data_IF_209130107222
#
_entry.id   IF_209130107222
#
_cell.length_a   1.000
_cell.length_b   1.000
_cell.length_c   1.000
_cell.angle_alpha   90.00
_cell.angle_beta   90.00
_cell.angle_gamma   90.00
#
_symmetry.space_group_name_H-M   'P 1'
#
loop_
_entity.id
_entity.type
_entity.pdbx_description
1 polymer ?
#
# COMPACT_ATOMS: atom_id res chain seq x y z
N UNK A 1 14.82 25.19 -36.54
CA UNK A 1 15.14 25.80 -35.25
C UNK A 1 13.99 25.28 -34.61
N UNK A 2 14.24 24.64 -33.52
CA UNK A 2 15.84 24.43 -32.10
C UNK A 2 15.61 25.79 -31.33
N UNK A 3 15.42 25.34 -30.14
CA UNK A 3 15.30 26.40 -29.00
C UNK A 3 14.28 27.24 -28.25
N UNK A 4 14.12 26.98 -27.07
CA UNK A 4 13.49 27.96 -25.87
C UNK A 4 11.56 27.02 -26.15
N UNK A 5 11.16 26.51 -24.79
CA UNK A 5 11.84 26.67 -23.75
C UNK A 5 11.55 25.78 -22.71
N UNK A 6 12.38 25.22 -21.87
CA UNK A 6 12.52 24.20 -21.30
C UNK A 6 12.01 24.23 -19.91
N UNK A 7 11.15 25.05 -20.11
CA UNK A 7 10.13 24.97 -18.14
C UNK A 7 9.19 24.39 -17.78
N UNK A 8 8.23 23.48 -18.61
CA UNK A 8 7.28 23.20 -18.46
C UNK A 8 7.26 21.36 -17.92
N UNK A 9 8.50 20.97 -17.31
CA UNK A 9 8.36 19.81 -16.79
C UNK A 9 8.37 19.55 -15.39
N UNK A 10 8.19 20.46 -14.52
CA UNK A 10 8.10 21.33 -13.06
C UNK A 10 6.74 21.54 -12.16
N UNK A 11 5.94 20.82 -13.03
CA UNK A 11 4.36 20.95 -12.58
C UNK A 11 3.61 19.78 -12.00
N UNK A 12 4.26 18.87 -12.42
CA UNK A 12 3.40 17.05 -12.14
C UNK A 12 3.49 16.97 -10.80
N UNK A 13 3.87 17.62 -9.90
CA UNK A 13 4.63 17.38 -8.33
C UNK A 13 2.85 17.77 -7.37
N UNK A 14 2.19 16.45 -7.08
CA UNK A 14 0.65 16.87 -6.13
C UNK A 14 -0.33 17.46 -6.91
N UNK A 15 -1.18 17.00 -6.89
CA UNK A 15 -2.62 17.37 -7.15
C UNK A 15 -2.53 17.11 -5.60
N UNK A 16 -3.13 18.73 -4.52
CA UNK A 16 -3.30 18.71 -3.51
C UNK A 16 -3.66 17.84 -2.46
N UNK A 17 -2.99 17.94 -1.34
CA UNK A 17 -2.98 16.66 -0.30
C UNK A 17 -4.40 16.87 -0.12
N UNK A 18 -4.91 15.78 -0.06
CA UNK A 18 -6.17 15.20 0.65
C UNK A 18 -5.32 14.73 2.00
N UNK A 19 -5.03 15.63 2.87
CA UNK A 19 -4.92 15.41 4.75
C UNK A 19 -5.67 14.04 4.95
N UNK A 20 -4.36 13.04 5.26
CA UNK A 20 -5.35 11.95 6.06
C UNK A 20 -6.53 12.49 7.04
N UNK A 21 -7.50 12.44 6.40
CA UNK A 21 -8.89 12.69 6.71
C UNK A 21 -9.20 11.89 8.31
N UNK A 22 -9.56 12.93 9.21
CA UNK A 22 -9.73 12.75 10.75
C UNK A 22 -10.21 11.07 10.81
N UNK A 23 -11.19 10.39 9.78
CA UNK A 23 -11.24 8.89 10.10
C UNK A 23 -10.60 7.95 10.34
N UNK A 24 -9.32 8.42 9.27
CA UNK A 24 -8.04 7.28 9.38
C UNK A 24 -7.47 7.54 11.03
N UNK A 25 -7.56 8.88 11.83
CA UNK A 25 -7.25 9.44 12.63
C UNK A 25 -7.73 8.52 14.13
N UNK A 26 -9.26 8.44 13.70
CA UNK A 26 -10.01 7.68 15.26
C UNK A 26 -9.19 6.41 15.27
N UNK A 27 -9.77 5.64 14.63
CA UNK A 27 -9.48 4.09 14.59
C UNK A 27 -7.85 3.44 15.01
N UNK A 28 -6.78 4.59 15.05
CA UNK A 28 -5.42 4.04 14.87
C UNK A 28 -5.05 4.95 16.77
N UNK A 29 -5.76 5.52 17.23
CA UNK A 29 -5.46 6.42 18.34
C UNK A 29 -5.97 5.05 19.47
N UNK A 30 -7.19 4.66 19.21
CA UNK A 30 -7.51 3.49 20.66
C UNK A 30 -6.57 2.21 21.14
N UNK A 31 -5.51 1.86 20.18
CA UNK A 31 -4.64 0.89 20.62
C UNK A 31 -3.27 1.31 21.41
N UNK A 32 -3.09 2.57 21.24
CA UNK A 32 -1.56 3.26 21.86
C UNK A 32 -1.57 2.94 23.28
N UNK A 33 -0.35 2.95 23.74
CA UNK A 33 0.08 3.07 25.21
C UNK A 33 0.13 4.44 25.12
N UNK A 34 -0.16 4.83 26.42
CA UNK A 34 -0.49 6.40 26.64
C UNK A 34 1.09 7.33 27.10
N UNK A 35 2.06 6.98 27.07
CA UNK A 35 3.46 7.26 27.66
C UNK A 35 4.12 8.00 26.52
N UNK A 36 3.58 8.15 24.93
CA UNK A 36 4.78 8.72 24.06
C UNK A 36 4.95 10.39 23.67
N UNK A 37 5.69 10.85 23.28
CA UNK A 37 5.52 12.32 22.86
C UNK A 37 4.38 12.34 21.92
N UNK A 38 4.26 13.93 22.10
CA UNK A 38 3.13 13.95 20.76
C UNK A 38 4.08 14.03 19.50
N UNK A 39 5.18 15.08 19.48
CA UNK A 39 6.22 15.43 18.70
C UNK A 39 6.79 13.65 17.82
N UNK A 40 6.97 12.34 18.48
CA UNK A 40 7.05 11.08 18.37
C UNK A 40 6.07 10.77 17.44
N UNK A 41 4.57 10.96 17.99
CA UNK A 41 3.43 10.30 17.00
C UNK A 41 3.32 10.98 15.87
N UNK A 42 3.35 12.45 15.64
CA UNK A 42 3.01 12.93 14.96
C UNK A 42 4.31 12.57 13.30
N UNK A 43 5.78 12.35 14.07
CA UNK A 43 6.70 12.15 12.91
C UNK A 43 6.43 10.58 12.39
N UNK A 44 5.60 9.71 13.52
CA UNK A 44 5.52 8.34 12.78
C UNK A 44 4.12 8.57 12.20
N UNK A 45 3.17 9.46 12.52
CA UNK A 45 1.70 9.48 11.43
C UNK A 45 2.37 10.01 10.19
N UNK A 46 3.41 11.04 9.77
CA UNK A 46 3.62 11.82 8.90
C UNK A 46 4.73 10.46 8.24
N UNK A 47 5.47 9.79 8.59
CA UNK A 47 6.25 8.50 7.61
C UNK A 47 5.24 7.36 7.12
N UNK A 48 4.42 7.20 8.24
CA UNK A 48 3.40 6.27 7.60
C UNK A 48 2.48 6.87 6.61
N UNK A 49 1.77 8.33 7.01
CA UNK A 49 1.12 8.78 5.45
C UNK A 49 2.00 8.64 4.36
N UNK A 50 3.52 9.06 4.29
CA UNK A 50 4.30 9.14 3.24
C UNK A 50 4.22 7.20 2.77
N UNK A 51 4.77 6.60 3.60
CA UNK A 51 4.97 4.74 3.22
C UNK A 51 3.48 4.42 2.57
N UNK A 52 2.38 4.94 3.40
CA UNK A 52 1.07 4.86 2.33
C UNK A 52 0.71 5.30 0.99
N UNK A 53 1.26 6.57 0.84
CA UNK A 53 0.94 7.10 -0.49
C UNK A 53 1.73 6.60 -1.10
N UNK A 54 3.09 6.14 -1.49
CA UNK A 54 4.01 6.25 -1.65
C UNK A 54 5.28 6.34 -1.97
N UNK A 55 4.99 7.98 -1.62
CA UNK A 55 6.36 8.82 -1.53
C UNK A 55 7.46 8.47 -1.10
N UNK A 56 7.70 7.79 -0.17
CA UNK A 56 8.49 6.36 0.09
C UNK A 56 8.65 4.88 -0.64
N UNK A 57 9.61 4.98 -1.33
CA UNK A 57 9.47 3.72 -2.65
C UNK A 57 10.46 3.01 -1.77
N UNK A 58 9.98 1.33 -1.99
CA UNK A 58 10.61 0.52 -1.71
C UNK A 58 12.26 0.24 -1.99
N UNK A 59 13.24 -0.65 -0.91
CA UNK A 59 14.16 0.15 -1.02
C UNK A 59 14.84 1.55 -0.66
N UNK A 60 14.19 2.80 -1.19
CA UNK A 60 14.64 3.97 -0.54
C UNK A 60 15.02 4.30 0.49
N UNK A 61 15.99 5.17 0.53
CA UNK A 61 16.75 5.52 1.94
C UNK A 61 15.51 6.87 2.09
N UNK A 62 15.39 6.97 3.73
CA UNK A 62 14.61 7.56 4.79
C UNK A 62 14.99 8.66 4.96
N UNK A 63 14.78 10.22 3.97
CA UNK A 63 15.12 11.44 4.69
C UNK A 63 15.07 12.28 5.69
N UNK A 64 15.57 11.50 6.40
CA UNK A 64 15.31 11.52 8.27
C UNK A 64 15.42 13.41 8.62
N UNK A 65 16.04 13.90 8.27
CA UNK A 65 16.31 15.36 8.00
C UNK A 65 15.71 15.83 7.32
N UNK A 66 15.31 15.84 5.86
CA UNK A 66 13.98 16.28 5.31
C UNK A 66 13.07 16.40 6.13
N UNK A 67 12.34 14.82 6.74
CA UNK A 67 11.05 14.45 7.00
C UNK A 67 10.83 15.74 8.40
N UNK A 68 11.98 15.87 9.24
CA UNK A 68 11.69 16.81 10.57
C UNK A 68 11.75 17.85 10.02
N UNK A 69 12.30 18.89 9.53
CA UNK A 69 11.79 19.89 8.53
C UNK A 69 10.52 20.28 8.18
N UNK A 70 10.13 19.17 7.65
CA UNK A 70 8.54 19.39 6.54
C UNK A 70 7.59 19.64 8.18
N UNK A 71 7.68 18.80 9.16
CA UNK A 71 6.88 18.65 10.44
C UNK A 71 7.11 19.66 11.32
N UNK A 72 8.34 20.39 11.49
CA UNK A 72 9.04 21.19 12.61
C UNK A 72 9.09 20.84 13.58
N UNK A 73 9.78 19.37 13.86
CA UNK A 73 10.09 19.22 15.04
C UNK A 73 11.79 18.76 14.88
N UNK A 74 12.50 17.65 15.55
CA UNK A 74 13.74 18.18 15.95
C UNK A 74 14.00 16.19 15.11
N UNK A 75 15.25 16.11 15.08
CA UNK A 75 15.68 14.55 14.65
C UNK A 75 15.34 13.42 15.45
N UNK A 76 15.70 13.81 17.05
CA UNK A 76 14.87 12.99 17.63
C UNK A 76 13.46 12.30 17.75
N UNK A 77 12.67 12.82 17.84
CA UNK A 77 10.89 12.23 17.95
C UNK A 77 11.09 11.79 16.14
N UNK A 78 11.52 11.94 15.25
CA UNK A 78 11.85 11.34 14.22
C UNK A 78 12.48 9.95 14.05
N UNK A 79 13.72 9.74 15.03
CA UNK A 79 14.22 8.62 15.17
C UNK A 79 13.70 7.70 16.11
N UNK A 80 12.88 8.05 17.12
CA UNK A 80 11.58 7.31 17.54
C UNK A 80 10.52 6.73 17.01
N UNK A 81 10.09 7.33 16.05
CA UNK A 81 9.18 7.18 15.11
C UNK A 81 9.55 6.17 13.86
N UNK A 82 10.87 6.48 13.94
CA UNK A 82 11.48 5.21 12.38
C UNK A 82 11.51 3.97 13.00
N UNK A 83 12.45 3.67 14.44
CA UNK A 83 12.64 2.74 15.31
C UNK A 83 11.33 1.97 16.16
N UNK A 84 10.27 2.41 15.57
CA UNK A 84 8.34 1.80 15.72
C UNK A 84 8.32 1.22 14.31
N UNK A 85 8.51 1.80 13.27
CA UNK A 85 8.60 1.54 11.84
C UNK A 85 8.82 0.77 11.71
N UNK A 86 10.32 0.36 12.11
CA UNK A 86 11.19 -0.69 12.17
C UNK A 86 10.86 -2.09 12.51
N UNK A 87 10.47 -1.82 14.04
CA UNK A 87 9.84 -2.78 14.66
C UNK A 87 8.31 -3.33 14.50
N UNK A 88 7.66 -2.53 13.53
CA UNK A 88 6.61 -3.20 12.40
C UNK A 88 7.23 -3.80 11.16
N UNK A 89 7.97 -3.54 10.72
CA UNK A 89 8.70 -4.31 9.51
C UNK A 89 8.32 -3.98 8.43
N UNK A 90 8.10 -1.66 8.76
CA UNK A 90 8.47 -1.34 7.72
C UNK A 90 9.43 -0.54 6.89
N UNK A 91 10.43 -0.40 8.00
CA UNK A 91 11.72 -0.03 7.57
C UNK A 91 13.06 -1.30 8.00
N UNK A 92 13.71 -1.16 7.64
CA UNK A 92 15.14 -1.24 8.54
C UNK A 92 16.60 0.03 8.47
N UNK A 93 16.93 -0.42 9.55
CA UNK A 93 17.82 0.61 10.05
C UNK A 93 19.32 -0.36 10.49
N UNK A 94 19.76 0.36 9.22
CA UNK A 94 21.70 -0.25 8.73
C UNK A 94 22.35 1.09 9.51
N UNK A 95 23.29 0.29 10.73
CA UNK A 95 24.35 0.94 11.67
C UNK A 95 25.15 1.70 10.71
N UNK A 96 25.35 3.53 11.56
CA UNK A 96 25.98 4.42 10.53
C UNK A 96 26.02 4.84 8.91
N UNK A 97 25.19 3.95 8.61
CA UNK A 97 24.27 3.89 6.97
C UNK A 97 22.73 5.05 7.07
N UNK A 98 22.24 4.45 7.89
CA UNK A 98 20.62 5.31 8.17
C UNK A 98 19.70 3.91 7.55
N UNK A 99 18.06 4.96 7.94
CA UNK A 99 16.90 3.90 7.86
C UNK A 99 16.84 3.83 6.02
N UNK A 100 16.09 2.06 5.70
CA UNK A 100 15.37 2.07 4.42
C UNK A 100 14.04 1.40 4.24
N UNK A 101 13.15 2.04 3.64
CA UNK A 101 12.19 1.15 3.48
C UNK A 101 12.64 -0.11 3.04
N UNK A 102 12.06 -1.02 4.35
CA UNK A 102 12.40 -2.54 3.84
C UNK A 102 11.52 -3.06 2.70
N UNK A 103 12.45 -4.11 1.81
CA UNK A 103 11.62 -4.71 0.82
C UNK A 103 11.25 -6.65 1.54
N UNK A 104 10.17 -6.23 1.65
CA UNK A 104 9.47 -7.82 1.86
C UNK A 104 10.05 -9.20 1.04
N UNK A 105 10.35 -10.41 1.57
CA UNK A 105 10.98 -11.54 0.52
C UNK A 105 9.65 -12.58 -0.25
N UNK A 106 10.10 -13.12 -0.95
CA UNK A 106 9.19 -13.80 -1.86
C UNK A 106 8.52 -14.85 -0.78
N UNK A 107 9.07 -15.71 0.22
CA UNK A 107 8.41 -16.20 1.11
C UNK A 107 7.52 -15.86 2.36
N UNK A 108 8.07 -14.84 2.83
CA UNK A 108 7.41 -13.54 3.43
C UNK A 108 6.38 -12.56 3.26
N UNK A 109 6.42 -12.57 1.97
CA UNK A 109 5.14 -12.32 1.22
C UNK A 109 4.02 -13.10 1.17
N UNK A 110 4.41 -14.54 0.78
CA UNK A 110 3.19 -15.77 0.61
C UNK A 110 2.65 -15.86 1.98
N UNK A 111 3.55 -15.85 2.70
CA UNK A 111 3.15 -16.32 4.45
C UNK A 111 2.24 -14.84 4.87
N UNK A 112 2.43 -13.92 4.60
CA UNK A 112 1.32 -12.47 5.22
C UNK A 112 0.45 -13.30 4.06
N UNK A 113 0.05 -13.47 2.54
CA UNK A 113 -1.02 -13.75 2.44
C UNK A 113 -1.72 -14.55 2.70
N UNK A 114 -0.85 -16.19 3.78
CA UNK A 114 -1.66 -16.97 4.21
C UNK A 114 -2.44 -16.55 5.69
N UNK A 115 -1.84 -15.49 6.19
CA UNK A 115 -2.58 -14.95 7.32
C UNK A 115 -3.41 -14.03 7.12
N UNK A 116 -3.49 -13.17 5.91
CA UNK A 116 -4.57 -12.16 5.41
C UNK A 116 -5.71 -13.16 4.82
N UNK A 117 -5.77 -14.25 4.54
CA UNK A 117 -6.51 -15.11 4.16
C UNK A 117 -7.71 -15.31 5.50
N UNK A 118 -6.58 -15.99 6.27
CA UNK A 118 -7.33 -16.61 7.69
C UNK A 118 -8.02 -15.47 7.87
N UNK A 119 -7.29 -14.68 8.55
CA UNK A 119 -7.55 -12.90 9.72
C UNK A 119 -8.93 -12.61 8.88
N UNK A 120 -8.95 -12.11 7.36
CA UNK A 120 -9.65 -11.58 6.92
C UNK A 120 -11.23 -12.06 6.60
N UNK A 121 -11.15 -13.80 6.19
CA UNK A 121 -12.26 -14.72 6.44
C UNK A 121 -13.01 -15.23 7.76
N UNK A 122 -12.11 -14.92 8.78
CA UNK A 122 -12.94 -14.81 10.40
C UNK A 122 -13.38 -13.47 10.48
N UNK A 123 -12.77 -12.55 10.42
CA UNK A 123 -13.25 -11.13 10.48
C UNK A 123 -14.44 -11.08 9.33
N UNK A 124 -14.26 -11.08 8.08
CA UNK A 124 -15.70 -11.51 7.72
C UNK A 124 -16.82 -12.55 8.32
N UNK A 125 -16.54 -13.71 8.81
CA UNK A 125 -17.78 -13.98 9.62
C UNK A 125 -18.10 -13.20 11.00
N UNK A 126 -17.29 -12.59 11.45
CA UNK A 126 -17.77 -11.82 12.49
C UNK A 126 -18.77 -11.01 12.18
N UNK A 127 -18.42 -9.67 11.27
CA UNK A 127 -18.92 -9.06 10.63
C UNK A 127 -20.60 -9.03 10.18
N UNK A 128 -19.93 -10.11 9.34
CA UNK A 128 -21.77 -10.77 8.42
C UNK A 128 -23.17 -11.17 10.45
N UNK A 129 -22.43 -11.53 11.40
CA UNK A 129 -23.35 -11.46 12.59
C UNK A 129 -23.36 -10.40 13.33
N UNK A 130 -22.64 -9.37 13.00
CA UNK A 130 -22.82 -8.28 13.46
C UNK A 130 -23.23 -6.76 12.71
N UNK A 131 -23.12 -6.88 11.44
CA UNK A 131 -22.95 -6.05 10.47
C UNK A 131 -24.37 -4.56 10.79
N UNK A 132 -24.42 -3.66 11.07
CA UNK A 132 -25.48 -2.46 10.87
C UNK A 132 -25.51 -2.18 9.15
N UNK A 133 -26.98 -1.25 9.08
CA UNK A 133 -26.89 -0.90 7.85
C UNK A 133 -26.03 0.43 7.73
N UNK A 134 -25.39 1.00 8.52
CA UNK A 134 -24.56 1.63 8.41
C UNK A 134 -22.98 1.17 7.89
N UNK A 135 -22.73 0.18 8.40
CA UNK A 135 -21.39 -0.74 8.19
C UNK A 135 -21.74 -0.67 6.42
N UNK A 136 -22.68 -1.55 6.34
CA UNK A 136 -22.90 -2.02 4.35
C UNK A 136 -22.81 -0.77 3.99
N UNK A 137 -23.86 0.10 4.25
CA UNK A 137 -23.76 1.31 3.52
C UNK A 137 -22.06 2.02 3.24
N UNK A 138 -21.16 2.11 4.50
CA UNK A 138 -19.85 2.77 3.98
C UNK A 138 -18.67 1.64 3.60
N UNK A 139 -19.00 0.43 3.23
CA UNK A 139 -18.48 -0.34 2.46
C UNK A 139 -18.71 -0.60 1.26
N UNK A 140 -20.20 -0.57 1.24
CA UNK A 140 -20.68 0.03 -0.35
C UNK A 140 -20.65 1.63 -0.87
N UNK A 141 -20.15 2.51 -0.11
CA UNK A 141 -19.88 3.68 -0.30
C UNK A 141 -17.92 3.65 -1.23
N UNK A 142 -17.05 2.82 -0.37
CA UNK A 142 -16.16 2.80 -0.98
C UNK A 142 -15.62 1.84 -2.27
N UNK A 143 -16.90 0.68 -2.16
CA UNK A 143 -16.81 -0.01 -3.65
C UNK A 143 -17.62 0.82 -4.66
N UNK A 144 -18.09 1.92 -4.39
CA UNK A 144 -18.68 2.44 -5.34
C UNK A 144 -17.67 3.55 -5.78
N UNK A 145 -16.70 4.03 -5.25
CA UNK A 145 -15.60 5.41 -5.35
C UNK A 145 -15.11 4.58 -6.02
N UNK A 146 -14.35 3.06 -6.11
CA UNK A 146 -13.25 2.56 -7.11
C UNK A 146 -14.30 2.34 -8.07
N UNK A 147 -15.18 2.12 -8.53
CA UNK A 147 -15.76 1.61 -9.81
C UNK A 147 -16.20 3.21 -10.37
N UNK A 148 -15.89 4.41 -9.78
CA UNK A 148 -16.22 5.53 -10.11
C UNK A 148 -14.56 6.02 -10.46
N UNK A 149 -13.75 6.08 -10.31
CA UNK A 149 -12.34 5.59 -10.59
C UNK A 149 -12.14 5.21 -12.21
N UNK A 150 -12.95 3.93 -12.13
CA UNK A 150 -12.60 2.84 -13.40
C UNK A 150 -13.40 3.61 -14.46
N UNK A 151 -14.77 4.41 -14.22
CA UNK A 151 -15.79 5.28 -14.94
C UNK A 151 -15.02 6.15 -15.41
N UNK A 152 -14.24 7.04 -14.67
CA UNK A 152 -13.52 8.51 -14.47
C UNK A 152 -12.29 8.45 -16.17
N UNK A 153 -11.58 7.26 -15.49
CA UNK A 153 -10.36 6.93 -16.39
C UNK A 153 -11.21 6.56 -17.64
N UNK A 154 -11.93 5.62 -18.23
CA UNK A 154 -12.58 5.57 -19.00
C UNK A 154 -12.98 6.66 -20.08
N UNK A 155 -13.46 7.75 -19.35
CA UNK A 155 -14.45 8.67 -20.25
C UNK A 155 -13.62 9.67 -20.51
N UNK A 156 -12.18 10.04 -20.18
CA UNK A 156 -10.76 11.05 -20.21
C UNK A 156 -10.26 10.59 -21.38
N UNK A 157 -10.76 9.57 -22.51
CA UNK A 157 -10.03 9.41 -23.75
C UNK A 157 -8.74 9.62 -23.84
N UNK A 158 -7.53 9.78 -22.59
CA UNK A 158 -6.56 9.43 -22.37
C UNK A 158 -6.12 8.26 -22.36
N UNK A 159 -6.53 7.46 -22.13
CA UNK A 159 -6.48 5.83 -21.65
C UNK A 159 -6.24 5.22 -22.98
N UNK A 160 -5.33 4.11 -23.78
CA UNK A 160 -5.08 3.46 -24.34
C UNK A 160 -5.50 2.19 -23.40
N UNK A 161 -6.99 0.95 -24.10
CA UNK A 161 -7.36 0.04 -23.65
C UNK A 161 -6.35 -1.00 -22.94
N UNK A 162 -5.15 -1.08 -23.29
CA UNK A 162 -4.38 -1.89 -23.35
C UNK A 162 -3.00 -1.51 -22.47
N UNK A 163 -2.66 -0.19 -22.38
CA UNK A 163 -1.59 0.22 -22.01
C UNK A 163 -2.09 2.03 -20.91
N UNK A 164 -2.30 1.31 -20.12
CA UNK A 164 -1.48 1.74 -18.87
C UNK A 164 -2.22 2.20 -17.32
N UNK A 165 -1.38 1.99 -15.94
CA UNK A 165 -1.61 1.61 -14.99
C UNK A 165 -2.11 2.93 -14.42
N UNK A 166 -3.27 3.64 -15.37
CA UNK A 166 -4.35 5.07 -15.13
C UNK A 166 -5.23 4.18 -13.90
N UNK A 167 -5.59 3.14 -14.15
CA UNK A 167 -6.74 2.20 -13.17
C UNK A 167 -6.11 2.07 -11.70
N UNK A 168 -5.16 1.49 -11.72
CA UNK A 168 -4.78 1.54 -10.66
C UNK A 168 -3.60 2.47 -9.80
N UNK A 169 -4.42 3.89 -9.72
CA UNK A 169 -3.65 4.69 -9.07
C UNK A 169 -3.97 4.89 -7.62
N UNK A 170 -2.83 5.82 -7.06
CA UNK A 170 -2.52 5.40 -5.31
C UNK A 170 -4.03 5.58 -4.71
N UNK A 171 -4.58 6.48 -5.28
CA UNK A 171 -5.72 6.65 -4.57
C UNK A 171 -6.51 5.47 -4.79
N UNK A 172 -6.90 4.40 -6.05
CA UNK A 172 -7.81 3.90 -6.55
C UNK A 172 -7.31 2.45 -5.11
N UNK A 173 -6.04 2.26 -5.66
CA UNK A 173 -5.58 1.42 -3.98
C UNK A 173 -5.58 1.57 -2.61
N UNK A 174 -5.86 2.96 -1.71
CA UNK A 174 -6.19 3.43 -1.05
C UNK A 174 -7.25 3.17 -0.60
N UNK A 175 -8.99 3.28 -1.24
CA UNK A 175 -10.10 2.64 -1.54
C UNK A 175 -9.95 1.44 -0.88
N UNK A 176 -8.98 0.40 -1.76
CA UNK A 176 -9.05 -0.89 -1.90
C UNK A 176 -8.51 -1.49 -0.52
N UNK A 177 -7.40 -0.98 -0.07
CA UNK A 177 -6.93 -1.17 1.76
C UNK A 177 -7.54 -0.71 2.59
N UNK A 178 -8.64 0.87 2.35
CA UNK A 178 -9.32 0.83 3.39
C UNK A 178 -10.69 -0.16 3.43
N UNK A 179 -11.27 -0.66 2.50
CA UNK A 179 -12.46 -1.59 2.30
C UNK A 179 -12.32 -2.78 3.23
N UNK A 180 -10.61 -3.10 2.98
CA UNK A 180 -10.55 -4.15 4.04
C UNK A 180 -10.10 -4.12 5.21
N UNK A 181 -9.32 -2.80 5.46
CA UNK A 181 -9.12 -2.36 6.73
C UNK A 181 -10.76 -2.24 7.68
N UNK A 182 -11.36 -1.61 6.80
CA UNK A 182 -13.12 -1.64 7.66
C UNK A 182 -13.83 -2.89 7.92
N UNK A 183 -13.26 -3.58 6.83
CA UNK A 183 -13.65 -4.94 7.48
C UNK A 183 -13.27 -5.48 8.55
N UNK A 184 -11.69 -5.44 9.19
CA UNK A 184 -11.27 -5.87 9.90
C UNK A 184 -11.40 -5.23 11.22
N UNK A 185 -11.34 -3.72 10.87
CA UNK A 185 -11.61 -3.23 12.13
C UNK A 185 -13.28 -3.23 12.97
N UNK A 186 -13.89 -3.64 12.01
CA UNK A 186 -15.84 -3.92 12.38
C UNK A 186 -15.79 -5.61 12.69
N UNK A 187 -15.12 -6.09 12.76
CA UNK A 187 -14.66 -7.67 13.81
C UNK A 187 -15.13 -7.92 14.81
N UNK A 188 -15.35 -6.44 15.59
CA UNK A 188 -15.22 -6.68 16.92
C UNK A 188 -15.02 -7.78 17.67
N UNK A 189 -13.17 -7.64 17.41
CA UNK A 189 -12.37 -8.63 17.83
C UNK A 189 -10.94 -7.39 18.37
N UNK A 190 -10.69 -7.39 19.48
CA UNK A 190 -9.45 -6.34 19.79
C UNK A 190 -8.45 -6.45 18.99
N UNK A 191 -7.77 -8.01 19.09
CA UNK A 191 -6.40 -8.59 18.29
C UNK A 191 -6.83 -8.49 16.87
N UNK A 192 -8.30 -8.91 16.40
CA UNK A 192 -8.14 -8.90 14.63
C UNK A 192 -7.91 -6.83 14.69
N UNK A 193 -8.63 -6.01 15.33
CA UNK A 193 -8.53 -4.65 15.32
C UNK A 193 -7.09 -3.90 15.14
N UNK A 194 -6.16 -4.81 16.55
CA UNK A 194 -4.65 -4.55 16.35
C UNK A 194 -3.63 -4.91 15.42
N UNK A 195 -4.09 -5.58 14.80
CA UNK A 195 -3.06 -6.28 13.72
C UNK A 195 -3.46 -5.35 12.44
N UNK A 196 -5.18 -5.16 12.14
CA UNK A 196 -5.30 -4.24 11.46
C UNK A 196 -4.41 -3.40 10.33
N UNK A 197 -4.16 -2.56 10.99
CA UNK A 197 -3.59 -1.11 11.10
C UNK A 197 -2.31 -1.62 10.44
N UNK A 198 -1.18 -2.20 10.62
CA UNK A 198 -0.13 -3.18 10.14
C UNK A 198 -0.22 -3.86 8.81
N UNK A 199 -0.85 -4.62 8.96
CA UNK A 199 -1.55 -5.78 7.45
C UNK A 199 -1.86 -4.94 6.74
N UNK A 200 -2.47 -3.93 6.45
CA UNK A 200 -3.01 -3.11 5.48
C UNK A 200 -1.90 -2.41 5.02
N UNK A 201 -1.04 -1.48 5.66
CA UNK A 201 0.00 -1.10 5.10
C UNK A 201 1.35 -1.66 4.86
N UNK A 202 1.26 -2.79 4.80
CA UNK A 202 2.50 -3.65 4.42
C UNK A 202 1.48 -4.18 3.33
N UNK A 203 0.40 -4.89 2.64
CA UNK A 203 -0.11 -4.80 2.02
C UNK A 203 -0.12 -3.78 0.93
N UNK A 204 0.03 -2.51 1.25
CA UNK A 204 -0.01 -1.51 0.38
C UNK A 204 1.83 -0.94 0.00
N UNK A 205 2.23 -1.47 0.70
CA UNK A 205 3.87 -1.01 0.44
C UNK A 205 4.54 -2.40 -0.53
N UNK A 206 4.17 -2.86 -0.14
CA UNK A 206 4.32 -4.61 -0.51
C UNK A 206 4.07 -5.50 -1.82
N UNK A 207 2.79 -4.79 -2.08
CA UNK A 207 2.06 -5.17 -3.36
C UNK A 207 1.72 -4.23 -4.29
N UNK A 208 3.09 -3.68 -4.77
CA UNK A 208 2.65 -2.73 -5.73
C UNK A 208 2.39 -3.23 -7.40
N UNK A 209 1.26 -3.34 -7.16
CA UNK A 209 0.64 -4.00 -8.65
C UNK A 209 0.54 -2.13 -9.49
N UNK A 210 1.20 -1.53 -8.94
CA UNK A 210 1.47 -0.27 -9.22
C UNK A 210 1.91 -0.71 -10.37
N UNK A 211 3.35 -1.40 -10.25
CA UNK A 211 4.82 -1.09 -11.20
C UNK A 211 4.39 -2.10 -12.94
N UNK A 212 4.20 -3.35 -12.21
CA UNK A 212 3.67 -4.41 -12.93
C UNK A 212 2.11 -4.42 -14.09
N UNK A 213 1.22 -3.41 -13.42
CA UNK A 213 -0.05 -3.52 -13.74
C UNK A 213 -0.53 -2.80 -14.99
N UNK A 214 1.24 -3.05 -16.33
CA UNK A 214 0.97 -2.51 -17.46
C UNK A 214 1.26 -3.88 -18.13
N UNK A 215 0.24 -4.41 -17.99
CA UNK A 215 -0.36 -5.58 -18.89
C UNK A 215 -1.60 -5.50 -19.65
N UNK A 216 -2.04 -6.23 -21.25
CA UNK A 216 -3.43 -5.95 -21.76
C UNK A 216 -4.36 -6.28 -20.84
N UNK A 217 -4.17 -6.49 -19.52
CA UNK A 217 -5.34 -7.55 -18.97
C UNK A 217 -6.15 -6.33 -17.67
N UNK A 218 -5.05 -5.19 -17.42
CA UNK A 218 -5.33 -3.92 -15.96
C UNK A 218 -7.02 -3.92 -16.10
N UNK A 219 -7.54 -3.49 -16.93
CA UNK A 219 -8.58 -3.25 -17.39
C UNK A 219 -10.07 -4.20 -16.73
N UNK A 220 -9.84 -5.62 -17.25
CA UNK A 220 -10.61 -6.70 -16.90
C UNK A 220 -10.27 -7.37 -14.80
N UNK A 221 -9.07 -6.86 -14.62
CA UNK A 221 -7.99 -7.10 -13.24
C UNK A 221 -9.37 -6.01 -12.16
N UNK A 222 -9.14 -4.89 -12.51
CA UNK A 222 -9.81 -3.89 -11.86
C UNK A 222 -11.20 -4.07 -11.71
N UNK A 223 -12.14 -4.43 -13.07
CA UNK A 223 -13.85 -4.52 -12.87
C UNK A 223 -13.75 -6.23 -12.52
N UNK A 224 -12.73 -7.23 -12.31
CA UNK A 224 -13.22 -7.86 -12.00
C UNK A 224 -12.96 -7.83 -9.65
N UNK A 225 -12.03 -6.88 -9.19
CA UNK A 225 -11.80 -6.48 -7.96
C UNK A 225 -12.69 -5.85 -7.19
N UNK A 226 -13.61 -5.03 -8.46
CA UNK A 226 -14.87 -4.04 -7.84
C UNK A 226 -15.91 -4.98 -7.59
N UNK A 227 -16.16 -5.92 -8.90
CA UNK A 227 -17.63 -6.57 -8.43
C UNK A 227 -16.69 -7.64 -7.51
N UNK A 228 -16.11 -8.92 -6.70
CA UNK A 228 -15.17 -9.27 -5.84
C UNK A 228 -16.07 -8.59 -4.37
N UNK A 229 -15.67 -7.14 -4.43
CA UNK A 229 -15.89 -5.84 -3.41
C UNK A 229 -17.64 -6.34 -3.20
N UNK A 230 -17.85 -5.77 -3.90
CA UNK A 230 -19.41 -6.02 -4.13
C UNK A 230 -20.15 -7.08 -3.68
N UNK A 231 -19.44 -8.31 -3.85
CA UNK A 231 -19.74 -9.79 -4.17
C UNK A 231 -20.12 -10.04 -2.40
N UNK A 232 -18.73 -9.18 -1.36
CA UNK A 232 -18.41 -9.68 -0.49
C UNK A 232 -19.62 -8.31 0.24
N UNK A 233 -20.17 -7.44 -0.46
CA UNK A 233 -20.85 -6.37 0.61
C UNK A 233 -22.16 -7.41 0.28
N UNK A 234 -22.83 -7.31 -0.32
CA UNK A 234 -24.03 -8.12 -0.82
C UNK A 234 -24.06 -9.55 0.16
N UNK A 235 -22.78 -9.97 0.24
CA UNK A 235 -23.07 -11.24 1.20
C UNK A 235 -23.06 -11.22 2.70
N UNK A 236 -22.31 -9.84 3.08
CA UNK A 236 -22.62 -9.29 4.37
C UNK A 236 -23.85 -8.99 4.52
N UNK A 237 -24.64 -8.20 3.65
CA UNK A 237 -25.97 -7.76 3.57
C UNK A 237 -27.03 -8.73 3.41
N UNK A 238 -27.01 -10.27 3.24
CA UNK A 238 -27.77 -11.22 3.06
C UNK A 238 -27.23 -12.21 4.29
N UNK A 239 -26.42 -12.10 5.16
CA UNK A 239 -26.13 -13.18 5.76
C UNK A 239 -25.55 -13.95 5.22
N UNK A 240 -25.11 -14.09 3.84
CA UNK A 240 -24.43 -15.56 3.39
C UNK A 240 -22.89 -15.88 3.48
N UNK A 241 -22.63 -16.22 5.10
CA UNK A 241 -21.09 -16.48 5.15
C UNK A 241 -20.32 -17.63 4.22
N UNK A 242 -20.94 -18.39 3.38
CA UNK A 242 -20.42 -19.16 2.33
C UNK A 242 -19.75 -18.35 1.25
N UNK A 243 -20.81 -17.55 0.38
CA UNK A 243 -20.74 -17.33 -0.51
C UNK A 243 -19.74 -15.89 -0.38
N UNK A 244 -19.80 -15.25 0.71
CA UNK A 244 -18.86 -14.30 1.45
C UNK A 244 -17.86 -14.80 1.24
N UNK A 245 -17.48 -15.84 1.96
CA UNK A 245 -15.41 -16.13 2.32
C UNK A 245 -15.17 -16.81 1.30
N UNK A 246 -15.89 -17.62 0.63
CA UNK A 246 -15.15 -18.34 -0.77
C UNK A 246 -15.22 -16.93 -1.93
N UNK A 247 -15.91 -15.67 -2.02
CA UNK A 247 -15.52 -14.49 -2.40
C UNK A 247 -14.12 -13.72 -2.29
N UNK A 248 -14.12 -13.47 -1.00
CA UNK A 248 -12.50 -12.71 -0.12
C UNK A 248 -11.55 -13.79 -0.13
N UNK A 249 -11.32 -14.90 0.04
CA UNK A 249 -10.38 -15.74 -0.98
C UNK A 249 -9.98 -15.75 -1.72
N UNK A 250 -11.33 -15.88 -2.84
CA UNK A 250 -10.75 -16.26 -4.09
C UNK A 250 -10.21 -14.67 -4.48
N UNK A 251 -10.40 -13.41 -3.91
CA UNK A 251 -10.35 -12.00 -3.87
C UNK A 251 -8.84 -12.04 -3.49
N UNK A 252 -8.40 -12.95 -2.40
CA UNK A 252 -7.50 -12.34 -1.75
C UNK A 252 -6.33 -13.25 -2.45
N UNK A 253 -6.96 -14.67 -2.44
CA UNK A 253 -5.35 -15.34 -3.54
C UNK A 253 -5.29 -15.39 -4.87
N UNK A 254 -6.08 -14.54 -6.02
CA UNK A 254 -5.80 -13.42 -7.15
C UNK A 254 -4.62 -12.20 -6.39
N UNK A 255 -4.88 -11.27 -5.68
CA UNK A 255 -3.91 -10.71 -5.45
C UNK A 255 -2.60 -11.22 -4.89
N UNK A 256 -2.31 -12.63 -3.98
CA UNK A 256 -1.12 -13.34 -4.14
C UNK A 256 -0.52 -13.30 -5.28
N UNK A 257 -1.49 -14.38 -6.32
CA UNK A 257 -0.68 -14.79 -7.71
C UNK A 257 0.03 -13.79 -8.46
N UNK A 258 -0.72 -12.28 -8.41
CA UNK A 258 0.19 -10.74 -8.78
C UNK A 258 0.95 -10.47 -8.56
N UNK A 259 1.00 -10.67 -6.95
CA UNK A 259 2.42 -10.02 -6.19
C UNK A 259 3.28 -10.96 -6.03
N UNK A 260 3.10 -12.68 -6.58
CA UNK A 260 4.28 -13.15 -6.97
C UNK A 260 4.88 -12.94 -8.05
N UNK A 261 3.95 -13.22 -8.97
CA UNK A 261 3.81 -12.46 -10.32
C UNK A 261 4.98 -11.47 -10.43
N UNK A 262 5.09 -10.15 -9.81
CA UNK A 262 5.56 -9.37 -9.43
C UNK A 262 7.21 -9.78 -8.75
N UNK A 263 7.16 -10.29 -7.79
CA UNK A 263 8.40 -10.85 -7.01
C UNK A 263 9.63 -11.53 -8.22
N UNK A 264 8.80 -12.27 -8.75
CA UNK A 264 9.03 -13.09 -10.03
C UNK A 264 9.63 -12.20 -10.95
N UNK A 265 9.03 -11.26 -11.56
CA UNK A 265 9.48 -10.19 -12.46
C UNK A 265 10.75 -9.15 -11.86
N UNK A 266 10.65 -8.91 -10.16
CA UNK A 266 11.80 -8.37 -9.57
C UNK A 266 13.14 -8.90 -9.97
N UNK A 267 13.28 -10.57 -9.36
CA UNK A 267 13.76 -11.08 -9.61
C UNK A 267 14.78 -11.62 -10.77
N UNK A 268 13.63 -11.56 -12.27
CA UNK A 268 14.49 -11.64 -13.26
C UNK A 268 15.38 -10.02 -13.38
N UNK A 269 14.90 -9.18 -13.32
CA UNK A 269 15.29 -7.94 -14.00
C UNK A 269 16.09 -7.04 -13.12
N UNK A 270 16.63 -7.74 -11.77
CA UNK A 270 17.29 -7.01 -10.56
C UNK A 270 18.72 -6.98 -10.88
N UNK A 271 19.09 -7.91 -11.69
CA UNK A 271 20.92 -8.45 -11.99
C UNK A 271 20.66 -8.27 -13.48
N UNK A 272 19.80 -7.03 -13.87
CA UNK A 272 19.93 -7.20 -15.45
C UNK A 272 21.31 -5.83 -15.62
N UNK A 273 21.94 -5.64 -16.92
CA UNK A 273 22.61 -4.37 -17.07
C UNK A 273 22.16 -2.91 -16.55
N UNK A 274 22.96 -1.96 -15.66
CA UNK A 274 22.29 -0.95 -16.09
C UNK A 274 21.83 -0.07 -17.13
N UNK A 275 22.63 -0.63 -18.51
CA UNK A 275 21.80 0.00 -19.80
C UNK A 275 20.52 -0.65 -20.15
N UNK A 276 20.01 -2.20 -19.95
CA UNK A 276 19.03 -2.70 -19.89
C UNK A 276 17.64 -2.59 -18.90
N UNK A 277 18.44 -1.82 -17.50
CA UNK A 277 16.95 -1.37 -16.73
C UNK A 277 16.84 -0.46 -17.50
N UNK A 278 17.48 0.68 -17.31
CA UNK A 278 17.11 1.77 -18.28
C UNK A 278 16.40 1.88 -19.81
N UNK A 279 15.70 0.57 -20.24
CA UNK A 279 15.17 0.90 -21.07
C UNK A 279 13.44 0.24 -20.23
N UNK A 280 13.55 0.53 -19.10
CA UNK A 280 12.24 -0.24 -18.51
C UNK A 280 12.08 1.75 -18.10
N UNK A 281 9.99 1.51 -18.08
CA UNK A 281 9.65 2.78 -17.26
C UNK A 281 10.54 3.06 -16.00
N UNK A 282 10.86 4.64 -15.80
CA UNK A 282 11.67 5.25 -14.77
C UNK A 282 11.10 5.03 -13.61
N UNK A 283 9.89 4.32 -13.04
CA UNK A 283 9.52 4.55 -12.12
C UNK A 283 9.73 2.60 -11.62
N UNK A 284 9.91 1.79 -12.25
CA UNK A 284 10.50 0.43 -12.39
C UNK A 284 12.19 0.64 -12.34
N UNK A 285 12.39 1.65 -13.28
CA UNK A 285 14.05 1.41 -13.10
C UNK A 285 14.58 1.76 -11.95
N UNK A 286 14.23 3.07 -11.17
CA UNK A 286 14.32 3.74 -9.91
C UNK A 286 14.00 2.52 -9.05
N UNK A 287 12.59 2.06 -9.23
CA UNK A 287 12.88 0.84 -7.91
C UNK A 287 13.78 0.21 -7.69
N UNK A 288 14.01 -0.57 -9.34
CA UNK A 288 15.05 -1.60 -9.30
C UNK A 288 16.28 -1.27 -8.57
N UNK A 289 16.96 -0.12 -8.34
CA UNK A 289 18.12 0.78 -7.91
C UNK A 289 18.11 0.60 -6.44
N UNK A 290 16.87 1.79 -6.45
CA UNK A 290 16.52 0.81 -4.61
C UNK A 290 17.24 0.13 -3.99
N UNK A 291 16.04 -0.88 -4.55
CA UNK A 291 15.95 -2.18 -4.33
C UNK A 291 17.55 -3.24 -4.49
N UNK A 292 18.43 -3.14 -5.76
CA UNK A 292 20.05 -3.16 -5.04
C UNK A 292 20.68 -2.38 -4.71
N UNK A 293 20.71 -1.13 -4.46
CA UNK A 293 21.43 -0.12 -3.32
C UNK A 293 20.90 -1.09 -2.06
N UNK A 294 19.85 -1.22 -1.20
CA UNK A 294 19.29 -2.01 -0.07
C UNK A 294 20.04 -2.88 -0.26
N UNK A 295 20.16 -3.97 -1.09
CA UNK A 295 20.63 -5.57 -0.95
C UNK A 295 22.50 -5.20 -0.90
N UNK A 296 22.96 -4.47 -1.35
CA UNK A 296 24.41 -3.83 -1.29
C UNK A 296 25.27 -3.36 0.14
N UNK A 297 24.27 -2.63 0.45
CA UNK A 297 23.73 -1.65 1.76
C UNK A 297 24.48 -2.91 3.06
N UNK A 298 23.21 -3.64 2.79
CA UNK A 298 23.10 -4.70 3.58
C UNK A 298 24.01 -6.31 3.65
N UNK A 299 24.60 -6.26 2.18
CA UNK A 299 25.37 -7.72 2.27
C UNK A 299 26.93 -6.57 3.18
N UNK A 300 27.25 -5.81 2.96
CA UNK A 300 28.46 -5.18 3.32
C UNK A 300 28.32 -4.94 4.95
N UNK A 301 26.86 -4.87 5.78
CA UNK A 301 27.03 -5.76 7.21
C UNK A 301 27.35 -6.84 7.70
N UNK A 302 27.17 -8.03 6.83
CA UNK A 302 27.14 -9.17 7.21
C UNK A 302 28.84 -9.65 7.19
N UNK A 303 29.50 -9.08 6.58
CA UNK A 303 30.93 -9.12 6.62
C UNK A 303 32.03 -8.34 7.28
N UNK A 304 31.22 -6.76 8.29
CA UNK A 304 31.88 -6.25 8.77
C UNK A 304 31.98 -6.78 10.44
#
# INVERSE_FOLDING_TARGET
MVASSFQCVLAIMSPAGEKCTGESRSTFMSSMPQTRSNLALQAYEHIHCKLWNGELAVGSKLPEVALAKEIGVSRTPVREAVAQLESEGFLVQIPNTGSFVRMMQRDELDELFDFRMHLECYALELVIQSADAKLIQKLGELCAQMFDQIKQAYKSEQVDPVADGFVFTPHWHQLDARFHELLLQSANNRWIQRVSGQLHLMSRIFMPGRIIARNENSWHRAIRICRQHRGIVRSIRNGDLKTGRDTLCLHIDQGRHESMAFMDWIEAHINDKPAQRRKLPEEQANMLENILHLREVLANQVDA
#
